data_IF_598413521909
#
_entry.id   IF_598413521909
#
_cell.length_a   1.000
_cell.length_b   1.000
_cell.length_c   1.000
_cell.angle_alpha   90.00
_cell.angle_beta   90.00
_cell.angle_gamma   90.00
#
_symmetry.space_group_name_H-M   'P 1'
#
loop_
_entity.id
_entity.type
_entity.pdbx_description
1 polymer ?
#
# COMPACT_ATOMS: atom_id res chain seq x y z
N UNK A 1 6.78 19.36 28.63
CA UNK A 1 6.03 18.42 28.78
C UNK A 1 5.96 18.35 26.80
N UNK A 2 5.94 17.10 26.77
CA UNK A 2 6.78 16.45 24.96
C UNK A 2 5.50 17.02 24.31
N UNK A 3 6.37 18.13 23.54
CA UNK A 3 5.71 18.28 22.06
C UNK A 3 5.19 17.26 21.26
N UNK A 4 3.74 16.62 20.81
CA UNK A 4 3.40 15.85 19.56
C UNK A 4 3.92 16.61 18.64
N UNK A 5 5.59 16.03 18.37
CA UNK A 5 5.57 16.63 16.93
C UNK A 5 5.07 14.98 15.80
N UNK A 6 4.37 15.70 14.90
CA UNK A 6 3.95 14.98 13.91
C UNK A 6 5.11 14.97 13.04
N UNK A 7 6.24 14.36 12.96
CA UNK A 7 7.01 13.30 12.65
C UNK A 7 6.25 13.34 10.80
N UNK A 8 6.23 13.93 10.52
CA UNK A 8 5.87 13.52 8.91
C UNK A 8 5.75 11.70 8.85
N UNK A 9 4.98 11.18 8.61
CA UNK A 9 4.57 9.79 8.44
C UNK A 9 4.86 9.49 7.16
N UNK A 10 5.07 10.84 6.48
CA UNK A 10 5.93 10.29 5.17
C UNK A 10 7.44 10.24 5.03
N UNK A 11 8.27 10.91 5.60
CA UNK A 11 9.81 10.49 5.80
C UNK A 11 10.27 9.79 6.36
N UNK A 12 9.58 9.43 7.10
CA UNK A 12 9.84 8.04 8.13
C UNK A 12 9.66 6.95 6.92
N UNK A 13 9.04 6.75 6.17
CA UNK A 13 8.79 5.95 4.98
C UNK A 13 9.85 5.44 4.15
N UNK A 14 10.64 6.67 3.63
CA UNK A 14 11.65 6.91 3.11
C UNK A 14 12.78 6.07 3.91
N UNK A 15 13.47 6.94 5.05
CA UNK A 15 14.21 5.86 5.63
C UNK A 15 14.66 5.10 6.25
N UNK A 16 13.18 4.10 5.70
CA UNK A 16 13.99 2.54 6.44
C UNK A 16 13.70 1.58 5.72
N UNK A 17 13.47 1.69 4.04
CA UNK A 17 13.99 0.75 3.18
C UNK A 17 14.74 -0.87 3.21
N UNK A 18 15.57 -0.40 4.34
CA UNK A 18 16.45 -1.96 4.77
C UNK A 18 15.87 -2.36 5.44
N UNK A 19 14.92 -2.09 6.67
CA UNK A 19 15.02 -3.09 7.35
C UNK A 19 13.75 -3.99 6.85
N UNK A 20 13.64 -5.63 7.49
CA UNK A 20 12.43 -6.38 7.14
C UNK A 20 11.03 -5.59 8.01
N UNK A 21 11.51 -5.36 9.15
CA UNK A 21 9.96 -4.57 9.85
C UNK A 21 9.32 -3.11 9.03
N UNK A 22 10.64 -2.55 8.21
CA UNK A 22 9.56 -1.50 7.77
C UNK A 22 9.23 -2.17 6.13
N UNK A 23 9.52 -3.27 5.91
CA UNK A 23 8.92 -3.90 4.69
C UNK A 23 7.38 -4.34 5.01
N UNK A 24 6.73 -4.90 5.66
CA UNK A 24 5.61 -4.93 5.92
C UNK A 24 4.73 -4.22 6.28
N UNK A 25 5.32 -2.98 6.99
CA UNK A 25 4.78 -1.58 7.09
C UNK A 25 4.23 -0.99 5.38
N UNK A 26 5.09 -0.84 4.68
CA UNK A 26 5.45 -0.34 3.28
C UNK A 26 4.24 -1.25 2.56
N UNK A 27 4.36 -2.58 2.62
CA UNK A 27 3.38 -3.52 1.83
C UNK A 27 2.10 -3.50 2.63
N UNK A 28 1.73 -3.39 3.73
CA UNK A 28 0.71 -2.87 4.76
C UNK A 28 -0.22 -1.24 3.79
N UNK A 29 0.61 -0.55 4.23
CA UNK A 29 0.76 0.94 3.70
C UNK A 29 -0.39 0.86 2.22
N UNK A 30 0.62 0.22 0.90
CA UNK A 30 0.50 0.21 0.10
C UNK A 30 -1.03 -0.74 -0.09
N UNK A 31 -0.97 -1.44 0.40
CA UNK A 31 -2.49 -2.35 0.25
C UNK A 31 -3.47 -1.55 0.60
N UNK A 32 -3.62 -0.33 2.10
CA UNK A 32 -4.33 0.01 2.64
C UNK A 32 -4.80 1.52 1.18
N UNK A 33 -3.72 1.84 1.14
CA UNK A 33 -4.02 2.91 0.03
C UNK A 33 -4.78 2.29 -1.30
N UNK A 34 -4.16 1.28 -1.69
CA UNK A 34 -4.70 0.41 -3.06
C UNK A 34 -6.58 0.14 -3.09
N UNK A 35 -6.93 0.02 -0.99
CA UNK A 35 -8.23 -0.48 -0.78
C UNK A 35 -8.95 0.57 -0.67
N UNK A 36 -8.26 1.79 -0.22
CA UNK A 36 -9.27 2.71 -0.26
C UNK A 36 -9.47 3.51 -1.51
N UNK A 37 -8.42 3.31 -2.78
CA UNK A 37 -9.15 3.95 -3.70
C UNK A 37 -10.19 2.93 -4.54
N UNK A 38 -10.02 1.80 -4.83
CA UNK A 38 -11.32 0.81 -4.91
C UNK A 38 -12.76 0.80 -4.45
N UNK A 39 -12.69 1.08 -2.76
CA UNK A 39 -13.57 1.91 -1.90
C UNK A 39 -14.73 3.03 -2.17
N UNK A 40 -13.47 3.97 -2.98
CA UNK A 40 -14.28 5.46 -2.96
C UNK A 40 -15.38 5.49 -3.56
N UNK A 41 -16.07 4.99 -3.86
CA UNK A 41 -17.07 4.83 -5.07
C UNK A 41 -17.97 3.70 -4.46
N UNK A 42 -19.26 3.91 -5.19
CA UNK A 42 -20.95 3.13 -5.02
C UNK A 42 -20.10 1.53 -4.80
N UNK A 43 -19.37 1.58 -6.08
CA UNK A 43 -19.09 -0.15 -6.41
C UNK A 43 -17.52 -0.38 -6.01
N UNK A 44 -16.91 -1.62 -5.72
CA UNK A 44 -15.44 -1.32 -5.65
C UNK A 44 -14.84 -1.46 -7.01
N UNK A 45 -13.99 -0.19 -7.23
CA UNK A 45 -13.22 -0.39 -8.52
C UNK A 45 -12.06 -1.19 -8.28
N UNK A 46 -12.14 -2.91 -7.97
CA UNK A 46 -10.68 -3.21 -8.41
C UNK A 46 -9.38 -3.26 -9.08
N UNK A 47 -9.68 -3.26 -10.24
CA UNK A 47 -9.01 -2.50 -11.55
C UNK A 47 -8.45 -1.07 -11.12
N UNK A 48 -9.12 -0.72 -10.37
CA UNK A 48 -8.02 0.85 -9.36
C UNK A 48 -7.11 0.55 -8.85
N UNK A 49 -7.37 -0.38 -7.53
CA UNK A 49 -6.62 -0.67 -6.75
C UNK A 49 -5.51 -1.22 -7.34
N UNK A 50 -5.62 -2.31 -8.70
CA UNK A 50 -4.68 -2.75 -8.82
C UNK A 50 -3.64 -2.10 -9.67
N UNK A 51 -4.02 -0.52 -10.33
CA UNK A 51 -3.01 0.04 -10.60
C UNK A 51 -2.49 1.09 -10.13
N UNK A 52 -3.17 1.44 -9.01
CA UNK A 52 -2.76 1.85 -7.62
C UNK A 52 -1.06 1.33 -7.05
N UNK A 53 -1.27 0.05 -6.91
CA UNK A 53 0.12 -1.15 -6.46
C UNK A 53 1.08 -0.88 -7.74
N UNK A 54 0.37 -0.94 -8.90
CA UNK A 54 1.72 -0.89 -9.96
C UNK A 54 2.15 0.22 -10.22
N UNK A 55 2.08 1.70 -10.02
CA UNK A 55 2.55 3.02 -9.25
C UNK A 55 3.50 2.93 -8.30
N UNK A 56 2.88 2.01 -7.42
CA UNK A 56 3.84 2.32 -6.12
C UNK A 56 5.27 2.18 -6.20
N UNK A 57 6.08 3.11 -6.05
CA UNK A 57 7.77 2.56 -6.70
C UNK A 57 8.48 1.62 -5.17
N UNK A 58 7.87 1.92 -3.99
CA UNK A 58 8.77 1.76 -3.00
C UNK A 58 8.66 0.03 -3.02
N UNK A 59 7.20 -0.71 -3.54
CA UNK A 59 7.02 -1.90 -3.96
C UNK A 59 7.72 -2.87 -4.85
N UNK A 60 8.35 -3.70 -4.63
CA UNK A 60 9.23 -4.55 -5.69
C UNK A 60 8.38 -5.42 -6.66
N UNK A 61 8.63 -5.88 -7.92
CA UNK A 61 8.13 -6.42 -8.85
C UNK A 61 7.65 -7.44 -8.33
N UNK A 62 8.26 -8.19 -7.77
CA UNK A 62 7.44 -9.20 -6.47
C UNK A 62 6.08 -8.89 -6.51
N UNK A 63 6.68 -8.41 -5.17
CA UNK A 63 5.49 -8.07 -3.94
C UNK A 63 4.06 -7.00 -5.14
N UNK A 64 4.06 -6.38 -6.22
CA UNK A 64 3.30 -6.11 -7.22
C UNK A 64 2.51 -7.15 -7.32
N UNK A 65 3.17 -8.10 -7.89
CA UNK A 65 2.43 -9.21 -8.08
C UNK A 65 1.43 -9.96 -7.50
N UNK A 66 2.33 -10.40 -6.73
CA UNK A 66 1.61 -11.02 -5.75
C UNK A 66 0.68 -10.43 -4.91
N UNK A 67 0.48 -8.90 -4.88
CA UNK A 67 -0.79 -8.03 -4.08
C UNK A 67 -1.42 -8.14 -5.40
N UNK A 68 -1.60 -8.05 -6.31
CA UNK A 68 -2.30 -7.99 -7.12
C UNK A 68 -2.95 -9.37 -7.84
N UNK A 69 -2.32 -10.34 -7.69
CA UNK A 69 -3.32 -12.03 -7.66
C UNK A 69 -3.93 -11.91 -6.40
N UNK A 70 -3.72 -11.57 -5.28
CA UNK A 70 -4.79 -11.87 -4.02
C UNK A 70 -5.69 -11.01 -4.22
N UNK A 71 -5.68 -9.55 -4.77
CA UNK A 71 -6.57 -8.56 -4.93
C UNK A 71 -7.45 -9.26 -6.37
N UNK A 72 -7.36 -10.22 -7.16
CA UNK A 72 -8.07 -10.54 -7.97
C UNK A 72 -8.89 -11.37 -7.45
N UNK A 73 -7.70 -12.20 -6.74
CA UNK A 73 -8.45 -13.25 -5.76
C UNK A 73 -10.04 -12.70 -5.23
N UNK A 74 -9.48 -11.64 -4.12
CA UNK A 74 -10.78 -11.10 -3.30
C UNK A 74 -12.05 -10.63 -4.46
N UNK A 75 -11.51 -9.86 -5.03
CA UNK A 75 -12.73 -9.75 -6.33
C UNK A 75 -13.65 -11.12 -7.20
N UNK A 76 -12.79 -12.03 -7.16
CA UNK A 76 -14.04 -13.53 -7.65
C UNK A 76 -14.65 -14.12 -6.50
N UNK A 77 -14.39 -13.75 -5.09
CA UNK A 77 -15.02 -14.59 -3.96
C UNK A 77 -16.18 -13.30 -3.28
#
# INVERSE_FOLDING_TARGET
QIMASSIDEKEEIEKGINDEKNRTRVIALAVREAVAVAFGVNQPDWDAACRNILQNHLLTGQEKSTIIELLKQRERN
#
